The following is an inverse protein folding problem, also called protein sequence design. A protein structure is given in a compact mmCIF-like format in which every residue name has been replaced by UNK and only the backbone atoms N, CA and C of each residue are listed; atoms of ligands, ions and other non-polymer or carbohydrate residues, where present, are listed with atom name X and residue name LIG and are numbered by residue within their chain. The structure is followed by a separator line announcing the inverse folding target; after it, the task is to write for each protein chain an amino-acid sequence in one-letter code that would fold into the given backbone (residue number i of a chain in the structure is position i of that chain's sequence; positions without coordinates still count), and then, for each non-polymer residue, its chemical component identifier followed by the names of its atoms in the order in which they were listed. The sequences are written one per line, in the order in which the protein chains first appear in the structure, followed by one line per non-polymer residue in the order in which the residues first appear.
data_IF_474391561063
#
_entry.id   IF_474391561063
#
_cell.length_a   1.000
_cell.length_b   1.000
_cell.length_c   1.000
_cell.angle_alpha   90.00
_cell.angle_beta   90.00
_cell.angle_gamma   90.00
#
_symmetry.space_group_name_H-M   'P 1'
#
loop_
_entity.id
_entity.type
_entity.pdbx_description
1 polymer ?
#
# COMPACT_ATOMS: atom_id res chain seq x y z
N UNK A 1 -8.41 5.19 -4.74
CA UNK A 1 -7.29 6.31 -4.69
C UNK A 1 -7.32 6.72 -5.43
N UNK A 2 -6.81 7.98 -5.58
CA UNK A 2 -6.38 8.53 -7.26
C UNK A 2 -4.85 8.54 -6.85
N UNK A 3 -4.00 7.63 -7.80
CA UNK A 3 -2.66 7.69 -7.55
C UNK A 3 -1.66 8.73 -7.44
N UNK A 4 -0.83 8.79 -6.72
CA UNK A 4 0.05 9.71 -5.83
C UNK A 4 0.88 9.45 -7.20
N UNK A 5 2.09 10.33 -7.01
CA UNK A 5 2.70 10.84 -7.93
C UNK A 5 3.84 9.94 -8.40
N UNK A 6 4.78 9.41 -6.85
CA UNK A 6 5.36 7.66 -7.34
C UNK A 6 4.64 6.91 -7.69
N UNK A 7 3.41 6.46 -7.06
CA UNK A 7 2.80 5.69 -7.98
C UNK A 7 2.21 5.49 -9.25
N UNK A 8 1.87 6.96 -10.07
CA UNK A 8 1.18 6.73 -11.41
C UNK A 8 3.34 6.50 -12.10
N UNK A 9 4.41 6.50 -11.38
CA UNK A 9 5.87 6.18 -11.80
C UNK A 9 5.54 4.73 -12.05
N UNK A 10 4.98 3.85 -11.35
CA UNK A 10 5.25 2.28 -10.98
C UNK A 10 4.12 2.18 -12.46
N UNK A 11 2.93 2.83 -12.46
CA UNK A 11 1.92 2.54 -13.70
C UNK A 11 3.07 3.08 -15.10
N UNK A 12 2.81 4.01 -15.39
CA UNK A 12 4.61 4.21 -16.30
C UNK A 12 5.23 3.43 -16.86
N UNK A 13 6.15 2.69 -15.56
CA UNK A 13 6.78 1.89 -15.83
C UNK A 13 6.39 0.59 -16.60
N UNK A 14 5.70 0.45 -15.77
CA UNK A 14 4.64 -0.95 -16.53
C UNK A 14 3.98 -0.80 -17.95
N UNK A 15 3.33 -0.03 -18.17
CA UNK A 15 3.03 0.06 -19.65
C UNK A 15 4.08 0.26 -20.57
N UNK A 16 5.16 1.44 -20.25
CA UNK A 16 6.41 1.28 -21.10
C UNK A 16 6.82 -0.09 -21.40
N UNK A 17 7.06 -0.84 -20.28
CA UNK A 17 7.88 -2.26 -20.43
C UNK A 17 6.66 -2.98 -21.54
N UNK A 18 5.44 -2.95 -21.02
CA UNK A 18 4.22 -3.95 -21.81
C UNK A 18 4.29 -3.73 -23.65
N UNK A 19 4.66 -1.92 -23.56
CA UNK A 19 4.49 -1.37 -25.12
C UNK A 19 6.09 -2.09 -25.86
N UNK A 20 6.88 -2.47 -25.26
CA UNK A 20 8.30 -3.12 -26.08
C UNK A 20 7.79 -4.58 -26.57
N UNK A 21 6.98 -5.53 -25.75
CA UNK A 21 6.70 -6.88 -25.92
C UNK A 21 6.06 -7.21 -27.56
N UNK A 22 5.75 -6.24 -28.05
CA UNK A 22 5.14 -6.35 -29.47
C UNK A 22 3.76 -7.52 -29.19
N UNK A 23 4.40 -8.29 -30.74
CA UNK A 23 3.22 -9.27 -30.77
C UNK A 23 3.85 -11.11 -29.96
N UNK A 24 4.31 -11.15 -29.09
CA UNK A 24 5.29 -11.87 -28.05
C UNK A 24 4.17 -13.09 -27.74
N UNK A 25 4.03 -14.38 -27.84
CA UNK A 25 2.60 -15.18 -27.40
C UNK A 25 2.93 -15.95 -26.17
N UNK A 26 3.73 -15.29 -25.29
CA UNK A 26 4.42 -16.04 -24.06
C UNK A 26 4.85 -14.96 -23.15
N UNK A 27 5.29 -13.82 -23.40
CA UNK A 27 5.41 -13.06 -23.09
C UNK A 27 4.81 -11.35 -23.52
N UNK A 28 3.81 -11.73 -22.77
CA UNK A 28 2.63 -10.55 -23.54
C UNK A 28 1.81 -9.73 -21.97
N UNK A 29 2.56 -9.92 -20.85
CA UNK A 29 2.28 -8.35 -19.81
C UNK A 29 3.48 -8.37 -19.20
N UNK A 30 3.80 -6.81 -18.95
CA UNK A 30 4.91 -6.47 -17.96
C UNK A 30 4.12 -6.22 -16.78
N UNK A 31 4.93 -6.19 -15.41
CA UNK A 31 4.66 -5.44 -14.36
C UNK A 31 6.01 -4.90 -13.79
N UNK A 32 5.96 -3.58 -12.60
CA UNK A 32 6.21 -3.10 -11.81
C UNK A 32 6.02 -2.84 -10.64
N UNK A 33 7.01 -2.86 -9.38
CA UNK A 33 6.47 -3.09 -8.27
C UNK A 33 7.52 -1.95 -7.78
N UNK A 34 7.39 -0.79 -6.46
CA UNK A 34 8.13 -0.03 -6.16
C UNK A 34 8.60 -0.37 -4.70
N UNK A 35 9.62 -0.38 -4.17
CA UNK A 35 9.65 -0.29 -2.78
C UNK A 35 9.44 0.72 -1.74
N UNK A 36 10.44 0.12 -0.74
CA UNK A 36 10.02 1.41 0.06
C UNK A 36 10.77 2.97 -0.01
N UNK A 37 11.96 2.89 -0.76
CA UNK A 37 13.09 3.79 -1.20
C UNK A 37 12.54 4.42 -2.08
N UNK A 38 11.71 4.01 -3.02
CA UNK A 38 11.57 4.69 -4.18
C UNK A 38 12.05 3.87 -5.77
N UNK A 39 12.43 2.97 -5.07
CA UNK A 39 13.09 2.50 -6.71
C UNK A 39 11.88 1.32 -7.34
N UNK A 40 11.82 1.22 -8.06
CA UNK A 40 11.38 0.25 -9.78
C UNK A 40 11.53 -1.14 -9.73
N UNK A 41 11.06 -2.11 -9.61
CA UNK A 41 11.62 -3.33 -10.11
C UNK A 41 10.58 -3.62 -11.10
N UNK A 42 11.03 -4.10 -12.59
CA UNK A 42 10.43 -4.35 -13.76
C UNK A 42 10.58 -5.91 -14.29
N UNK A 43 9.23 -6.65 -14.73
CA UNK A 43 9.29 -7.61 -15.35
C UNK A 43 8.48 -8.13 -16.23
N UNK A 44 8.62 -9.15 -16.91
CA UNK A 44 7.61 -9.74 -18.04
C UNK A 44 7.25 -11.17 -17.52
N UNK A 45 5.83 -11.69 -18.24
CA UNK A 45 5.26 -12.72 -17.77
C UNK A 45 6.14 -13.91 -18.15
N UNK A 46 6.45 -15.39 -17.83
CA UNK A 46 6.74 -16.25 -18.93
C UNK A 46 5.41 -17.36 -18.87
N UNK A 47 4.45 -17.07 -19.91
CA UNK A 47 3.52 -18.05 -19.79
C UNK A 47 4.11 -19.51 -20.51
N UNK A 48 3.62 -20.29 -19.47
CA UNK A 48 3.33 -21.84 -19.54
C UNK A 48 2.30 -22.53 -19.27
N UNK A 49 1.73 -23.96 -19.38
CA UNK A 49 0.99 -24.28 -19.17
C UNK A 49 0.25 -25.08 -17.88
N UNK A 50 1.83 -25.45 -17.28
CA UNK A 50 1.76 -25.75 -15.75
C UNK A 50 1.85 -24.84 -14.56
N UNK A 51 1.41 -23.65 -15.31
CA UNK A 51 1.07 -22.39 -14.23
C UNK A 51 2.28 -21.30 -14.22
N UNK A 52 2.83 -21.15 -15.48
CA UNK A 52 3.93 -19.81 -15.76
C UNK A 52 3.84 -18.28 -14.79
N UNK A 53 4.85 -18.24 -14.69
CA UNK A 53 4.33 -17.34 -13.92
C UNK A 53 4.42 -15.45 -14.60
N UNK A 54 3.33 -15.07 -13.71
CA UNK A 54 2.41 -13.79 -14.16
C UNK A 54 3.66 -12.66 -14.13
N UNK A 55 3.44 -11.54 -14.54
CA UNK A 55 4.52 -10.61 -14.56
C UNK A 55 4.88 -10.27 -13.10
N UNK A 56 3.69 -10.03 -12.50
CA UNK A 56 3.74 -9.84 -11.03
C UNK A 56 4.93 -10.28 -10.39
N UNK A 57 4.52 -11.85 -10.36
CA UNK A 57 5.64 -13.22 -9.79
C UNK A 57 7.26 -12.74 -10.38
N UNK A 58 7.04 -12.49 -11.39
CA UNK A 58 8.64 -12.43 -11.33
C UNK A 58 8.90 -11.31 -11.08
N UNK A 59 8.24 -9.90 -11.10
CA UNK A 59 8.53 -8.58 -10.23
C UNK A 59 9.23 -9.11 -8.95
N UNK A 60 8.18 -9.55 -8.29
CA UNK A 60 8.21 -10.47 -6.86
C UNK A 60 9.79 -11.00 -6.26
N UNK A 61 10.20 -11.55 -7.23
CA UNK A 61 11.34 -11.97 -7.64
C UNK A 61 12.81 -11.25 -8.02
N UNK A 62 12.34 -10.61 -8.75
CA UNK A 62 13.38 -9.58 -9.53
C UNK A 62 13.43 -8.70 -7.80
N UNK A 63 12.59 -8.20 -7.27
CA UNK A 63 12.52 -7.23 -5.77
C UNK A 63 13.04 -8.15 -4.85
N UNK A 64 13.18 -9.59 -4.99
CA UNK A 64 13.72 -10.28 -3.71
C UNK A 64 15.37 -10.46 -4.13
N UNK A 65 15.17 -10.61 -5.48
CA UNK A 65 16.86 -10.62 -5.75
C UNK A 65 17.66 -9.50 -5.85
N UNK A 66 17.31 -8.41 -5.78
CA UNK A 66 17.71 -7.41 -5.09
C UNK A 66 17.88 -6.75 -3.54
N UNK A 67 17.46 -8.19 -2.63
CA UNK A 67 17.52 -7.80 -1.48
C UNK A 67 16.71 -6.43 -0.70
N UNK A 68 15.21 -6.35 -1.71
CA UNK A 68 14.75 -5.06 -1.36
C UNK A 68 13.74 -5.51 0.20
N UNK A 69 13.53 -4.69 0.60
CA UNK A 69 12.63 -4.92 1.96
C UNK A 69 11.18 -4.63 1.09
N UNK A 70 10.09 -4.01 2.28
CA UNK A 70 8.81 -4.39 1.56
C UNK A 70 8.22 -3.63 0.10
N UNK A 71 7.78 -4.20 -0.38
CA UNK A 71 6.83 -3.43 -1.68
C UNK A 71 5.45 -2.50 -1.43
N UNK A 72 5.53 -1.27 -1.67
CA UNK A 72 4.75 -0.29 -1.84
C UNK A 72 3.48 0.09 -2.31
N UNK A 73 3.72 -0.56 -3.60
CA UNK A 73 2.97 -0.60 -4.86
C UNK A 73 3.38 -1.16 -6.04
N UNK A 74 2.48 -1.81 -6.98
CA UNK A 74 2.52 -2.80 -7.77
C UNK A 74 1.36 -2.25 -9.10
N UNK A 75 1.58 -3.10 -10.31
CA UNK A 75 0.97 -2.04 -11.70
C UNK A 75 1.33 -3.56 -12.19
N UNK A 76 0.59 -3.66 -13.28
CA UNK A 76 0.78 -4.79 -14.57
C UNK A 76 -0.16 -3.87 -15.61
N UNK A 77 0.42 -4.34 -16.64
CA UNK A 77 0.20 -3.43 -18.24
C UNK A 77 -0.13 -4.84 -18.90
N UNK A 78 -0.92 -5.19 -20.18
CA UNK A 78 -0.68 -5.96 -21.03
C UNK A 78 -0.13 -5.30 -22.68
N UNK A 79 0.60 -5.93 -23.19
CA UNK A 79 1.16 -5.36 -24.47
C UNK A 79 0.09 -5.61 -25.57
N UNK A 80 0.27 -5.32 -26.60
CA UNK A 80 -0.93 -4.79 -27.48
C UNK A 80 -1.91 -3.55 -27.41
N UNK A 81 -1.61 -2.43 -27.05
CA UNK A 81 -1.99 -1.58 -26.23
C UNK A 81 -3.42 -1.99 -25.32
N UNK A 82 -3.03 -2.89 -24.32
CA UNK A 82 -4.24 -2.99 -23.29
C UNK A 82 -3.96 -2.41 -22.20
N UNK A 83 -3.12 -2.32 -22.40
CA UNK A 83 -2.61 -0.76 -21.29
C UNK A 83 -2.51 -1.78 -19.45
N UNK A 84 -2.59 -0.77 -18.46
CA UNK A 84 -3.14 -1.59 -17.19
C UNK A 84 -4.39 -2.07 -17.21
N UNK A 85 -4.10 -3.20 -16.00
CA UNK A 85 -4.62 -4.48 -16.08
C UNK A 85 -4.96 -5.14 -14.76
N UNK A 86 -6.36 -5.66 -14.17
CA UNK A 86 -6.37 -5.80 -12.51
C UNK A 86 -5.30 -7.61 -12.21
N UNK A 87 -4.88 -8.12 -11.11
CA UNK A 87 -3.76 -8.57 -10.51
C UNK A 87 -4.85 -10.23 -11.02
N UNK A 88 -4.37 -10.98 -11.80
CA UNK A 88 -5.38 -12.59 -11.75
C UNK A 88 -5.35 -12.90 -10.07
N UNK A 89 -6.30 -13.92 -9.95
CA UNK A 89 -6.17 -14.49 -8.77
C UNK A 89 -5.10 -14.97 -7.57
N UNK A 90 -4.36 -16.03 -8.50
CA UNK A 90 -3.07 -16.50 -7.94
C UNK A 90 -2.03 -15.51 -7.41
N UNK A 91 -1.75 -13.97 -8.98
CA UNK A 91 -1.28 -12.72 -7.99
C UNK A 91 -1.18 -12.06 -6.37
N UNK A 92 -2.85 -11.90 -6.68
CA UNK A 92 -3.87 -11.48 -5.25
C UNK A 92 -3.11 -12.05 -4.40
N UNK A 93 -3.18 -13.30 -4.41
CA UNK A 93 -3.25 -14.19 -2.61
C UNK A 93 -1.70 -14.28 -2.62
N UNK A 94 -0.80 -14.13 -3.70
CA UNK A 94 0.70 -14.43 -3.50
C UNK A 94 1.38 -12.75 -2.34
N UNK A 95 0.62 -11.50 -2.92
CA UNK A 95 0.80 -10.26 -3.24
C UNK A 95 0.84 -10.19 -1.35
N UNK A 96 -0.91 -10.48 -1.28
CA UNK A 96 -1.71 -10.70 -0.13
C UNK A 96 -0.31 -11.22 1.08
N UNK A 97 0.10 -12.61 1.00
CA UNK A 97 1.11 -13.09 1.76
C UNK A 97 2.28 -12.78 2.27
N UNK A 98 2.48 -12.15 1.17
CA UNK A 98 4.46 -11.62 1.12
C UNK A 98 4.87 -9.93 1.13
N UNK A 99 3.08 -9.21 0.68
CA UNK A 99 3.26 -7.76 0.93
C UNK A 99 2.01 -7.21 1.43
N UNK A 100 1.22 -7.79 2.39
CA UNK A 100 0.10 -7.44 2.89
C UNK A 100 -0.70 -6.06 2.39
N UNK A 101 0.82 -5.09 2.89
CA UNK A 101 0.13 -3.60 2.86
C UNK A 101 0.43 -3.09 1.34
N UNK A 102 0.54 -3.79 0.43
CA UNK A 102 1.08 -3.60 -0.89
C UNK A 102 -0.47 -2.61 -1.71
N UNK A 103 -0.43 -1.67 -1.89
CA UNK A 103 -1.13 -1.01 -2.87
C UNK A 103 -1.15 -1.61 -4.64
N UNK A 104 -2.33 -1.64 -4.52
CA UNK A 104 -2.07 -2.44 -6.62
C UNK A 104 -3.32 -1.16 -7.58
N UNK A 105 -2.70 -0.71 -8.56
CA UNK A 105 -2.92 0.02 -9.34
C UNK A 105 -4.08 -0.84 -10.53
N UNK A 106 -5.57 -0.62 -10.52
CA UNK A 106 -6.67 -1.01 -10.97
C UNK A 106 -6.88 -0.51 -11.79
N UNK A 107 -7.26 -0.75 -13.21
CA UNK A 107 -8.29 0.28 -14.23
C UNK A 107 -9.93 0.36 -14.00
N UNK A 108 -10.08 1.43 -13.84
CA UNK A 108 -11.34 2.17 -13.68
C UNK A 108 -12.08 2.75 -14.62
N UNK A 109 -13.23 2.99 -14.78
CA UNK A 109 -14.19 4.25 -15.45
C UNK A 109 -13.46 5.60 -15.59
N UNK A 110 -12.87 5.90 -14.26
CA UNK A 110 -12.23 7.35 -14.31
C UNK A 110 -10.78 6.92 -14.30
N UNK A 111 -10.05 6.45 -14.57
CA UNK A 111 -8.60 6.17 -15.02
C UNK A 111 -7.89 5.06 -14.00
N UNK A 112 -7.16 4.83 -13.85
CA UNK A 112 -5.98 4.13 -12.87
C UNK A 112 -6.47 5.01 -11.35
N UNK A 113 -6.93 2.86 -10.29
CA UNK A 113 -7.37 3.68 -9.19
C UNK A 113 -6.30 2.92 -8.10
N UNK A 114 -5.70 3.10 -6.90
CA UNK A 114 -4.69 2.12 -5.98
C UNK A 114 -5.72 1.79 -5.06
N UNK A 115 -5.51 0.26 -4.68
CA UNK A 115 -6.43 -0.87 -4.17
C UNK A 115 -5.44 -1.76 -3.19
N UNK A 116 -6.03 -1.33 -1.75
CA UNK A 116 -5.16 -2.62 -0.57
C UNK A 116 -5.18 -3.71 -1.50
N UNK A 117 -4.22 -4.82 -1.39
CA UNK A 117 -4.28 -6.14 -1.52
C UNK A 117 -5.28 -7.14 -1.31
N UNK A 118 -5.83 -6.58 -0.06
CA UNK A 118 -6.77 -7.45 0.73
C UNK A 118 -7.99 -6.99 0.08
N UNK A 119 -8.71 -6.04 -0.37
CA UNK A 119 -10.02 -5.14 -0.88
C UNK A 119 -9.98 -5.91 -2.37
N UNK A 120 -8.89 -6.83 -3.08
CA UNK A 120 -9.42 -7.64 -4.15
C UNK A 120 -9.16 -8.81 -3.93
N UNK A 121 -9.32 -9.28 -2.60
CA UNK A 121 -9.51 -10.71 -2.27
C UNK A 121 -10.74 -10.71 -0.87
N UNK A 122 -11.82 -10.67 -1.33
CA UNK A 122 -13.20 -10.68 -0.40
C UNK A 122 -12.81 -12.21 0.14
N UNK A 123 -13.27 -11.93 1.43
CA UNK A 123 -12.84 -13.36 2.42
C UNK A 123 -11.70 -14.27 2.18
N UNK A 124 -10.44 -13.61 2.09
CA UNK A 124 -9.48 -14.04 1.93
C UNK A 124 -9.02 -15.13 2.79
N UNK A 125 -8.35 -16.68 2.22
CA UNK A 125 -7.55 -17.24 3.36
C UNK A 125 -6.42 -16.60 3.35
N UNK A 126 -5.74 -15.99 4.74
CA UNK A 126 -5.17 -15.68 5.65
C UNK A 126 -3.75 -16.97 5.64
N UNK A 127 -2.63 -17.26 4.92
CA UNK A 127 -2.01 -18.05 5.51
C UNK A 127 -1.36 -17.50 6.95
N UNK A 128 -1.08 -18.68 8.20
CA UNK A 128 -1.17 -18.72 9.51
C UNK A 128 0.33 -17.99 9.95
N UNK A 129 1.39 -18.72 9.10
CA UNK A 129 2.95 -18.76 9.05
C UNK A 129 3.54 -17.42 8.03
N UNK A 130 2.25 -16.52 7.70
CA UNK A 130 2.61 -15.61 7.09
C UNK A 130 2.94 -14.54 7.63
N UNK A 131 4.50 -13.89 7.72
CA UNK A 131 5.49 -13.36 8.32
C UNK A 131 5.83 -12.08 7.48
N UNK A 132 4.97 -11.32 6.78
CA UNK A 132 5.40 -10.32 6.19
C UNK A 132 5.54 -8.98 6.76
N UNK A 133 7.01 -8.31 6.82
CA UNK A 133 7.25 -7.28 6.84
C UNK A 133 6.02 -6.01 6.92
N UNK A 134 5.72 -5.53 7.87
CA UNK A 134 4.53 -4.46 7.73
C UNK A 134 5.01 -3.24 7.60
N UNK A 135 3.75 -2.49 6.56
CA UNK A 135 3.92 -1.21 6.34
C UNK A 135 3.02 -0.01 6.87
N UNK A 136 3.49 0.93 7.80
CA UNK A 136 2.56 2.26 8.20
C UNK A 136 2.61 2.37 7.09
N UNK A 137 1.68 3.68 6.76
CA UNK A 137 1.75 4.39 5.18
C UNK A 137 1.84 5.89 6.50
N UNK A 138 1.91 7.04 5.98
CA UNK A 138 1.98 8.57 6.53
C UNK A 138 1.74 9.27 5.19
N UNK A 139 1.22 10.21 5.48
CA UNK A 139 1.55 11.63 4.45
C UNK A 139 2.82 12.28 5.12
N UNK A 140 4.14 12.50 4.60
CA UNK A 140 5.33 12.96 4.43
C UNK A 140 5.17 14.19 5.40
N UNK A 141 4.21 15.20 5.28
CA UNK A 141 4.04 16.32 6.29
C UNK A 141 4.49 15.59 7.78
N UNK A 142 4.06 14.59 7.97
CA UNK A 142 4.12 14.37 9.40
C UNK A 142 5.23 13.65 9.76
N UNK A 143 6.68 13.24 8.96
CA UNK A 143 7.86 12.87 9.28
C UNK A 143 8.68 13.37 10.97
N UNK A 144 8.41 14.77 10.49
CA UNK A 144 9.09 15.31 11.82
C UNK A 144 8.68 15.23 13.41
N UNK A 145 7.12 15.20 12.87
CA UNK A 145 6.11 15.38 14.09
C UNK A 145 6.28 13.83 14.62
N UNK A 146 6.29 12.70 13.82
CA UNK A 146 6.64 11.27 14.22
C UNK A 146 8.21 10.65 14.97
N UNK A 147 9.29 11.35 14.23
CA UNK A 147 10.38 11.43 14.90
C UNK A 147 10.87 12.26 15.77
N UNK A 148 10.15 12.83 16.78
CA UNK A 148 10.03 13.95 17.67
C UNK A 148 9.35 13.43 18.67
N UNK A 149 8.16 12.32 18.24
CA UNK A 149 7.74 11.88 19.41
C UNK A 149 6.72 12.94 19.47
N UNK A 150 6.18 13.83 18.90
CA UNK A 150 4.90 15.04 19.05
C UNK A 150 3.78 13.83 18.66
N UNK A 151 3.87 13.24 17.32
CA UNK A 151 2.85 12.54 16.77
C UNK A 151 3.40 10.96 17.17
N UNK A 152 2.20 10.21 18.26
CA UNK A 152 2.32 8.82 18.26
C UNK A 152 0.84 8.39 18.07
N UNK A 153 -0.28 8.92 17.43
CA UNK A 153 -1.33 8.43 17.04
C UNK A 153 -1.66 8.76 15.62
N UNK A 154 -2.78 7.80 15.30
CA UNK A 154 -2.65 7.89 13.87
C UNK A 154 -4.56 7.25 14.11
N UNK A 155 -5.65 7.73 13.69
CA UNK A 155 -6.87 7.24 13.36
C UNK A 155 -6.82 6.53 11.67
N UNK A 156 -7.36 5.81 11.79
CA UNK A 156 -7.12 4.98 9.82
C UNK A 156 -8.85 4.47 10.23
N UNK A 157 -9.33 4.60 8.88
CA UNK A 157 -10.36 3.81 8.05
C UNK A 157 -10.79 2.93 7.23
N UNK A 158 -11.41 1.72 7.21
CA UNK A 158 -10.98 0.64 6.41
C UNK A 158 -9.96 0.57 6.08
N UNK A 159 -8.67 0.02 6.83
CA UNK A 159 -7.38 -0.09 6.78
C UNK A 159 -7.26 -1.58 7.40
N UNK A 160 -6.08 -2.98 7.22
CA UNK A 160 -5.64 -3.53 7.98
C UNK A 160 -4.43 -3.40 8.76
N UNK A 161 -4.56 -3.16 10.02
CA UNK A 161 -3.29 -2.93 10.71
C UNK A 161 -3.33 -4.05 11.86
N UNK A 162 -1.88 -4.50 12.15
CA UNK A 162 -1.62 -5.39 12.91
C UNK A 162 -0.75 -4.72 13.77
N UNK A 163 -0.81 -4.96 15.61
CA UNK A 163 0.30 -4.55 16.66
C UNK A 163 1.14 -5.35 16.31
N UNK A 164 2.72 -4.63 16.27
CA UNK A 164 3.87 -5.48 16.09
C UNK A 164 5.07 -4.20 15.45
N UNK A 165 6.11 -4.85 15.37
CA UNK A 165 7.27 -4.36 14.27
C UNK A 165 6.49 -3.91 12.83
N UNK A 166 6.61 -2.86 12.42
CA UNK A 166 5.92 -1.88 11.09
C UNK A 166 7.20 -0.89 10.70
N UNK A 167 7.27 -0.54 9.52
CA UNK A 167 8.15 0.18 8.66
C UNK A 167 7.26 1.41 8.66
N UNK A 168 7.27 2.45 8.99
CA UNK A 168 6.83 3.58 8.75
C UNK A 168 6.90 4.64 7.58
N UNK A 169 6.70 4.44 6.70
CA UNK A 169 6.54 4.87 5.06
C UNK A 169 6.00 6.05 4.77
N UNK A 170 6.89 7.17 4.04
CA UNK A 170 6.22 8.47 4.03
C UNK A 170 5.99 8.58 2.58
N UNK A 171 4.57 8.48 2.24
CA UNK A 171 4.35 8.72 0.93
C UNK A 171 4.56 10.10 0.28
N UNK A 172 5.31 9.98 -0.97
CA UNK A 172 6.06 11.26 -2.03
C UNK A 172 6.93 11.42 -1.62
N UNK A 173 7.74 11.30 -0.51
CA UNK A 173 9.01 11.66 0.11
C UNK A 173 10.15 10.99 -0.74
N UNK A 174 10.92 11.90 -1.03
CA UNK A 174 12.44 11.36 -2.01
C UNK A 174 13.12 11.71 -0.80
N UNK A 175 12.93 12.54 0.17
CA UNK A 175 14.20 13.47 1.26
C UNK A 175 14.26 12.20 1.97
N UNK A 176 13.20 11.31 2.76
CA UNK A 176 13.34 10.96 4.13
C UNK A 176 13.31 9.17 3.79
N UNK A 177 13.85 8.73 4.83
CA UNK A 177 14.05 7.48 4.32
C UNK A 177 12.90 6.82 5.45
N UNK A 178 12.29 5.29 4.94
CA UNK A 178 11.50 5.19 6.04
C UNK A 178 11.76 4.84 7.46
N UNK A 179 10.83 4.95 8.86
CA UNK A 179 11.55 4.49 9.97
C UNK A 179 11.06 3.37 10.57
N UNK A 180 12.08 2.72 11.18
CA UNK A 180 12.02 1.22 12.15
C UNK A 180 10.69 1.82 13.31
N UNK A 181 9.96 1.11 13.20
CA UNK A 181 8.86 1.84 14.58
C UNK A 181 8.07 0.25 14.96
N UNK A 182 7.05 0.63 15.98
CA UNK A 182 6.11 -0.34 17.00
C UNK A 182 4.65 0.40 16.77
N UNK A 183 3.59 -0.76 16.03
CA UNK A 183 2.34 -0.48 16.62
C UNK A 183 1.66 -0.49 17.53
N UNK A 184 1.70 -0.03 18.59
CA UNK A 184 1.51 -0.86 19.82
C UNK A 184 -0.03 -1.11 20.39
N UNK A 185 -0.94 -0.53 19.61
CA UNK A 185 -2.64 -0.61 19.83
C UNK A 185 -3.19 0.05 18.87
N UNK A 186 -4.23 -1.13 18.36
CA UNK A 186 -5.34 -1.16 17.04
C UNK A 186 -6.70 -1.07 17.95
N UNK A 187 -7.03 0.52 18.11
CA UNK A 187 -7.99 0.06 18.72
C UNK A 187 -9.29 0.65 18.14
N UNK A 188 -10.69 0.19 18.17
CA UNK A 188 -11.87 0.12 16.96
C UNK A 188 -12.87 1.03 17.82
N UNK A 189 -12.97 2.12 17.17
CA UNK A 189 -14.38 2.64 18.03
C UNK A 189 -15.25 3.01 16.90
N UNK A 190 -16.59 3.41 17.16
CA UNK A 190 -17.44 3.82 16.20
C UNK A 190 -17.10 5.75 16.32
N UNK A 191 -17.47 6.08 14.91
CA UNK A 191 -16.85 7.31 15.08
C UNK A 191 -17.46 8.63 15.45
N UNK A 192 -18.72 8.58 15.69
CA UNK A 192 -19.32 9.26 16.99
C UNK A 192 -18.79 9.16 18.78
N UNK A 193 -18.27 8.63 19.09
CA UNK A 193 -17.43 7.76 20.19
C UNK A 193 -16.16 8.62 20.47
N UNK A 194 -15.54 9.00 19.19
CA UNK A 194 -13.99 9.53 19.48
C UNK A 194 -14.48 10.90 20.28
N UNK A 195 -13.36 11.09 21.19
CA UNK A 195 -12.79 12.24 22.33
C UNK A 195 -11.58 12.61 21.81
N UNK A 196 -11.16 14.06 22.64
CA UNK A 196 -9.94 14.34 23.01
C UNK A 196 -8.53 13.62 23.30
N UNK A 197 -9.33 12.66 24.29
CA UNK A 197 -8.09 11.57 25.08
C UNK A 197 -8.29 10.48 24.26
N UNK A 198 -9.09 10.22 23.45
CA UNK A 198 -8.81 9.02 22.50
C UNK A 198 -8.21 9.29 21.06
N UNK A 199 -8.05 10.29 20.38
CA UNK A 199 -7.36 11.21 19.40
C UNK A 199 -5.89 11.89 19.96
N UNK A 200 -5.63 12.05 21.57
CA UNK A 200 -4.66 12.56 21.86
C UNK A 200 -4.63 13.73 21.03
N UNK A 201 -5.61 14.53 20.81
CA UNK A 201 -5.26 15.79 20.27
C UNK A 201 -4.78 16.64 21.40
N UNK A 202 -4.34 17.96 21.03
CA UNK A 202 -4.00 18.72 21.86
C UNK A 202 -5.35 19.94 22.38
N UNK A 203 -4.93 20.45 23.27
CA UNK A 203 -6.31 21.09 24.14
C UNK A 203 -7.03 22.56 23.31
N UNK A 204 -6.17 22.72 22.23
CA UNK A 204 -6.52 23.54 20.93
C UNK A 204 -7.28 23.15 20.06
N UNK A 205 -7.48 21.76 19.85
CA UNK A 205 -7.95 21.56 18.50
C UNK A 205 -9.05 20.39 19.10
N UNK A 206 -10.39 20.32 18.56
CA UNK A 206 -11.66 19.54 18.39
C UNK A 206 -11.81 18.27 17.35
N UNK A 207 -12.59 17.31 18.08
CA UNK A 207 -13.18 16.40 17.52
C UNK A 207 -13.65 16.37 16.16
N UNK A 208 -14.37 17.77 15.63
CA UNK A 208 -14.85 17.79 14.36
C UNK A 208 -14.23 18.15 13.47
N UNK A 209 -13.16 19.28 13.71
CA UNK A 209 -11.94 19.53 12.99
C UNK A 209 -11.13 18.63 12.71
N UNK A 210 -10.70 17.48 13.58
CA UNK A 210 -10.09 16.36 13.16
C UNK A 210 -10.96 15.51 12.49
N UNK A 211 -11.86 15.41 12.71
CA UNK A 211 -12.86 14.12 11.76
C UNK A 211 -13.44 14.54 10.03
N UNK A 212 -13.05 16.33 9.86
CA UNK A 212 -13.04 16.89 8.81
C UNK A 212 -11.66 17.03 7.89
N UNK A 213 -10.96 16.75 8.87
CA UNK A 213 -9.71 16.64 7.98
C UNK A 213 -9.08 15.32 7.64
N UNK A 214 -9.63 14.49 8.48
CA UNK A 214 -9.60 12.47 8.21
C UNK A 214 -10.48 12.49 6.85
N UNK A 215 -11.59 13.25 6.91
CA UNK A 215 -12.31 12.92 5.61
C UNK A 215 -11.62 13.67 4.34
N UNK A 216 -10.64 14.25 4.30
CA UNK A 216 -9.81 14.59 3.27
C UNK A 216 -8.93 13.61 2.42
N UNK A 217 -8.65 13.05 3.48
CA UNK A 217 -7.63 11.53 3.42
C UNK A 217 -8.92 10.43 3.07
N UNK A 218 -10.44 10.51 3.31
CA UNK A 218 -11.31 8.93 3.20
C UNK A 218 -12.49 9.89 3.08
N UNK A 219 -12.13 10.39 1.75
CA UNK A 219 -13.53 11.11 1.44
C UNK A 219 -15.14 10.01 1.06
N UNK A 220 -14.55 9.16 1.28
CA UNK A 220 -15.54 7.64 1.36
C UNK A 220 -16.41 7.21 2.24
N UNK A 221 -15.40 7.89 3.63
CA UNK A 221 -15.98 7.39 5.09
C UNK A 221 -17.05 8.11 5.68
N UNK A 222 -17.95 6.59 5.54
CA UNK A 222 -19.81 7.36 6.08
C UNK A 222 -19.47 7.89 7.41
N UNK A 223 -20.89 8.52 7.71
CA UNK A 223 -20.85 9.40 8.99
C UNK A 223 -20.86 8.03 10.20
N UNK A 224 -21.65 7.37 10.16
CA UNK A 224 -22.12 5.52 10.92
C UNK A 224 -20.99 4.88 10.46
N UNK A 225 -20.09 5.05 10.85
CA UNK A 225 -18.18 3.98 10.69
C UNK A 225 -17.87 3.59 11.73
N UNK A 226 -16.53 2.80 11.70
CA UNK A 226 -16.32 2.68 12.95
C UNK A 226 -14.65 2.95 12.01
N UNK A 227 -13.59 3.15 12.85
CA UNK A 227 -12.54 3.66 12.91
C UNK A 227 -11.30 3.22 13.84
N UNK A 228 -10.36 2.84 13.21
CA UNK A 228 -9.33 2.24 13.96
C UNK A 228 -8.52 3.19 14.98
N UNK A 229 -7.73 3.79 15.97
CA UNK A 229 -7.42 4.30 16.71
C UNK A 229 -5.77 3.51 16.74
N UNK A 230 -4.43 4.19 16.30
CA UNK A 230 -3.51 3.65 16.30
C UNK A 230 -2.81 4.04 17.04
N UNK A 231 -2.40 3.60 18.24
CA UNK A 231 -1.00 4.11 18.82
C UNK A 231 0.10 3.38 18.62
N UNK A 232 1.51 4.01 18.30
CA UNK A 232 2.77 3.91 17.91
C UNK A 232 3.94 4.47 18.25
N UNK A 233 5.10 3.90 18.48
CA UNK A 233 6.33 4.31 18.24
C UNK A 233 7.18 4.21 17.38
N UNK A 234 8.31 5.31 17.24
CA UNK A 234 9.28 4.91 16.35
C UNK A 234 10.33 4.21 16.93
N UNK A 235 10.78 3.35 16.58
CA UNK A 235 12.16 2.40 17.25
C UNK A 235 13.19 3.61 17.51
N UNK A 236 13.54 3.19 18.80
CA UNK A 236 14.92 3.95 19.49
C UNK A 236 16.29 3.31 18.91
N UNK A 237 17.11 4.41 18.24
CA UNK A 237 18.04 3.59 17.13
C UNK A 237 19.09 3.34 17.95
#
# INVERSE_FOLDING_TARGET
MEPLKSERRVIEAAEALAKTLGRDTNHTVAAAAMDTNGRIYEAVNVHHFTGGPCAELVTLGVAAAAQTGPLVTMAAAGSDGRGLIPPCGRCRQVMLDLHPDILIAVPTAVGPQMHSIRKLLAESYVHPEADAERIFRFNKRYYDAIVSGVKTSSVRWDEHLSVGPALFYFEDDDAHKPLQGQILTVQRYRLSELTIERLRLREDDTVENYVDDLRTHYPLMPDDTFVDVVDFRVATP
#
